data_IF_202656402561
#
_entry.id   IF_202656402561
#
_cell.length_a   1.000
_cell.length_b   1.000
_cell.length_c   1.000
_cell.angle_alpha   90.00
_cell.angle_beta   90.00
_cell.angle_gamma   90.00
#
_symmetry.space_group_name_H-M   'P 1'
#
loop_
_entity.id
_entity.type
_entity.pdbx_description
1 polymer ?
#
# COMPACT_ATOMS: atom_id res chain seq x y z
N UNK A 1 2.29 21.99 1.21
CA UNK A 1 2.14 21.18 1.99
C UNK A 1 3.32 19.90 1.50
N UNK A 2 4.15 19.37 2.39
CA UNK A 2 4.74 18.13 1.81
C UNK A 2 3.88 16.98 2.11
N UNK A 3 4.06 16.00 1.00
CA UNK A 3 3.42 14.73 1.38
C UNK A 3 4.05 13.55 1.11
N UNK A 4 3.48 12.61 1.90
CA UNK A 4 4.01 11.52 1.83
C UNK A 4 2.86 10.83 1.80
N UNK A 5 2.84 9.51 0.37
CA UNK A 5 1.78 9.19 -0.30
C UNK A 5 2.02 7.32 -0.12
N UNK A 6 1.52 7.08 0.70
CA UNK A 6 1.55 5.26 0.80
C UNK A 6 0.59 4.35 0.09
N UNK A 7 1.19 3.59 -0.83
CA UNK A 7 0.19 2.57 -1.37
C UNK A 7 0.33 1.84 -1.34
N UNK A 8 -0.48 1.18 -0.33
CA UNK A 8 -0.80 -0.29 0.22
C UNK A 8 -1.64 -1.10 0.01
N UNK A 9 -1.40 -2.48 0.15
CA UNK A 9 -1.93 -3.72 -0.01
C UNK A 9 -1.56 -4.87 -0.32
N UNK A 10 -1.87 -6.04 -0.32
CA UNK A 10 -0.95 -7.19 -1.02
C UNK A 10 -0.31 -7.77 -1.91
N UNK A 11 0.45 -8.41 -2.27
CA UNK A 11 1.00 -8.46 -3.71
C UNK A 11 0.06 -9.14 -4.35
N UNK A 12 -0.14 -8.43 -5.54
CA UNK A 12 -0.92 -8.86 -6.83
C UNK A 12 -2.30 -8.20 -7.12
N UNK A 13 -2.63 -7.13 -5.55
CA UNK A 13 -4.01 -6.39 -5.97
C UNK A 13 -4.09 -5.86 -6.72
N UNK A 14 -3.12 -4.94 -7.59
CA UNK A 14 -3.04 -4.15 -8.20
C UNK A 14 -2.55 -2.46 -7.91
N UNK A 15 -1.68 -2.34 -6.59
CA UNK A 15 -0.65 -0.82 -6.39
C UNK A 15 0.01 -0.34 -7.14
N UNK A 16 0.47 -1.09 -8.15
CA UNK A 16 1.53 -0.64 -8.86
C UNK A 16 0.79 0.15 -10.32
N UNK A 17 -0.66 -0.57 -10.71
CA UNK A 17 -1.51 0.11 -11.64
C UNK A 17 -2.27 1.20 -10.78
N UNK A 18 -2.33 1.48 -9.87
CA UNK A 18 -2.46 2.86 -9.39
C UNK A 18 -2.26 3.69 -9.11
N UNK A 19 -0.55 3.36 -8.43
CA UNK A 19 0.51 4.41 -8.37
C UNK A 19 0.94 4.98 -9.79
N UNK A 20 0.46 3.97 -11.10
CA UNK A 20 0.75 4.43 -12.53
C UNK A 20 -0.17 5.47 -12.84
N UNK A 21 -1.20 5.25 -12.57
CA UNK A 21 -2.44 6.31 -12.90
C UNK A 21 -2.40 7.40 -11.96
N UNK A 22 -1.74 7.20 -11.07
CA UNK A 22 -2.12 8.35 -10.00
C UNK A 22 -0.95 9.50 -10.29
N UNK A 23 0.48 8.96 -10.78
CA UNK A 23 1.28 9.70 -11.41
C UNK A 23 1.15 10.53 -12.45
N UNK A 24 -0.05 10.36 -12.94
CA UNK A 24 0.11 10.91 -14.33
C UNK A 24 -1.05 12.18 -13.90
N UNK A 25 -1.97 11.98 -12.91
CA UNK A 25 -3.25 12.89 -12.18
C UNK A 25 -2.79 13.67 -10.95
N UNK A 26 -1.47 12.97 -10.59
CA UNK A 26 -1.46 14.11 -9.51
C UNK A 26 -0.02 14.05 -8.65
N UNK A 27 0.41 15.30 -9.20
CA UNK A 27 1.61 15.41 -8.91
C UNK A 27 2.83 15.34 -7.29
N UNK A 28 1.73 15.23 -6.42
CA UNK A 28 1.93 15.26 -4.96
C UNK A 28 2.29 13.70 -4.87
N UNK A 29 2.49 13.39 -6.09
CA UNK A 29 2.85 11.60 -5.77
C UNK A 29 4.38 11.49 -5.60
N UNK A 30 5.05 12.53 -5.98
CA UNK A 30 6.40 12.84 -5.87
C UNK A 30 7.31 11.94 -6.29
N UNK A 31 8.11 11.81 -5.27
CA UNK A 31 9.17 10.26 -5.94
C UNK A 31 8.59 8.96 -5.69
N UNK A 32 8.25 7.70 -6.44
CA UNK A 32 7.64 6.53 -6.16
C UNK A 32 8.96 5.45 -6.21
N UNK A 33 8.48 5.48 -4.87
CA UNK A 33 9.67 3.83 -4.60
C UNK A 33 9.00 2.93 -4.41
N UNK A 34 9.71 2.12 -5.28
CA UNK A 34 8.83 0.63 -5.49
C UNK A 34 10.34 -0.70 -5.07
N UNK A 35 10.34 -1.05 -3.70
CA UNK A 35 11.33 -1.68 -3.34
C UNK A 35 11.21 -2.93 -4.21
N UNK A 36 10.00 -3.50 -5.03
CA UNK A 36 10.18 -4.65 -5.81
C UNK A 36 11.05 -4.48 -7.02
N UNK A 37 10.76 -3.06 -7.63
CA UNK A 37 11.20 -3.03 -9.39
C UNK A 37 12.41 -2.40 -8.51
N UNK A 38 13.27 -2.05 -7.30
CA UNK A 38 14.46 -1.63 -7.00
C UNK A 38 15.38 -2.82 -6.91
N UNK A 39 14.92 -3.94 -6.22
CA UNK A 39 15.24 -5.48 -6.20
C UNK A 39 15.53 -5.75 -7.65
N UNK A 40 14.45 -5.64 -8.41
CA UNK A 40 14.51 -6.17 -10.16
C UNK A 40 15.60 -5.52 -10.70
N UNK A 41 16.06 -4.14 -10.65
CA UNK A 41 17.10 -3.39 -11.15
C UNK A 41 18.49 -4.14 -10.41
N UNK A 42 18.41 -4.24 -9.00
CA UNK A 42 19.86 -4.59 -8.70
C UNK A 42 19.88 -5.96 -9.21
N UNK A 43 19.10 -6.48 -9.07
CA UNK A 43 19.44 -8.34 -9.22
C UNK A 43 19.77 -9.04 -7.74
N UNK A 44 19.59 -7.92 -6.62
CA UNK A 44 19.69 -8.25 -4.90
C UNK A 44 18.67 -7.52 -4.24
N UNK A 45 18.59 -8.25 -3.69
CA UNK A 45 17.29 -8.26 -2.15
C UNK A 45 17.66 -7.15 -1.16
N UNK A 46 18.88 -7.21 -0.83
CA UNK A 46 19.29 -6.38 -0.26
C UNK A 46 20.13 -5.13 -0.69
N UNK A 47 20.41 -5.13 -1.78
CA UNK A 47 20.85 -3.52 -2.41
C UNK A 47 19.64 -2.97 -2.89
N UNK A 48 18.34 -3.81 -3.44
CA UNK A 48 17.37 -3.28 -3.95
C UNK A 48 16.64 -2.50 -2.31
N UNK A 49 16.81 -3.36 -1.50
CA UNK A 49 15.97 -2.79 -0.85
C UNK A 49 16.65 -1.67 0.14
N UNK A 50 18.55 -1.86 0.03
CA UNK A 50 18.78 -0.43 0.73
C UNK A 50 18.63 0.27 -0.07
N UNK A 51 18.33 0.49 -1.45
CA UNK A 51 18.01 1.52 -2.33
C UNK A 51 17.03 2.36 -2.17
N UNK A 52 16.10 1.65 -1.62
CA UNK A 52 14.48 2.19 -1.56
C UNK A 52 14.76 2.86 -0.40
N UNK A 53 15.13 2.49 1.23
CA UNK A 53 15.86 3.03 2.60
C UNK A 53 16.51 4.25 1.78
N UNK A 54 17.80 4.16 1.20
CA UNK A 54 18.30 5.62 0.99
C UNK A 54 17.26 6.61 0.08
N UNK A 55 16.22 6.12 -0.84
CA UNK A 55 15.66 7.07 -1.68
C UNK A 55 14.62 7.59 -0.34
N UNK A 56 13.61 6.86 0.59
CA UNK A 56 12.84 7.47 1.09
C UNK A 56 13.64 8.47 2.25
N UNK A 57 14.72 8.17 2.62
CA UNK A 57 15.72 8.89 3.49
C UNK A 57 15.52 10.41 3.23
N UNK A 58 16.43 10.55 1.38
CA UNK A 58 16.46 11.33 0.69
C UNK A 58 15.85 12.57 0.97
N UNK A 59 14.12 12.08 0.13
CA UNK A 59 12.93 12.64 -0.03
C UNK A 59 12.89 13.18 1.52
N UNK A 60 12.91 12.59 2.82
CA UNK A 60 12.61 13.16 3.96
C UNK A 60 13.47 14.24 4.13
N UNK A 61 14.97 14.08 4.18
CA UNK A 61 15.70 15.47 4.68
C UNK A 61 15.54 15.97 3.76
N UNK A 62 15.15 15.98 2.60
CA UNK A 62 15.07 16.99 1.49
C UNK A 62 13.71 17.57 1.55
N UNK A 63 12.62 17.00 2.59
CA UNK A 63 11.04 17.27 2.48
C UNK A 63 10.83 17.63 1.09
N UNK A 64 11.10 16.45 -0.06
CA UNK A 64 10.22 16.10 -1.08
C UNK A 64 9.06 15.66 -0.60
N UNK A 65 7.65 15.63 -1.56
CA UNK A 65 7.12 14.57 -1.76
C UNK A 65 7.50 13.03 -2.48
N UNK A 66 7.10 12.47 -1.76
CA UNK A 66 7.13 10.71 -2.14
C UNK A 66 6.32 9.77 -1.89
N UNK A 67 6.03 9.03 -2.84
CA UNK A 67 5.39 7.52 -2.23
C UNK A 67 6.18 6.44 -2.21
N UNK A 68 5.75 5.48 -1.43
CA UNK A 68 5.88 4.70 -0.82
C UNK A 68 4.81 3.25 -1.51
N UNK A 69 5.37 2.52 -2.19
CA UNK A 69 4.77 1.15 -2.61
C UNK A 69 4.81 0.15 -1.54
N UNK A 70 4.12 -0.25 -0.22
CA UNK A 70 4.57 -1.76 0.34
C UNK A 70 3.58 -2.33 0.74
N UNK A 71 3.87 -3.36 0.89
CA UNK A 71 2.50 -4.78 1.47
C UNK A 71 2.19 -3.96 2.82
N UNK A 72 2.70 -3.28 3.41
CA UNK A 72 2.47 -3.18 4.85
C UNK A 72 3.12 -4.11 5.64
N UNK A 73 3.45 -5.35 5.43
CA UNK A 73 4.09 -6.25 5.93
C UNK A 73 5.43 -6.13 6.38
N UNK A 74 5.84 -5.62 7.73
CA UNK A 74 7.12 -5.20 8.58
C UNK A 74 7.23 -3.80 9.58
N UNK A 75 8.01 -3.66 9.67
CA UNK A 75 8.72 -2.70 10.96
C UNK A 75 8.66 -1.29 9.96
N UNK A 76 9.37 -1.53 9.15
CA UNK A 76 10.23 -0.07 7.92
C UNK A 76 8.97 1.12 7.38
N UNK A 77 7.73 0.37 7.54
CA UNK A 77 6.63 1.37 6.95
C UNK A 77 6.22 2.03 8.01
N UNK A 78 6.16 1.82 9.41
CA UNK A 78 5.67 2.29 10.45
C UNK A 78 7.31 3.09 11.07
N UNK A 79 8.19 2.93 10.77
CA UNK A 79 9.47 3.59 11.06
C UNK A 79 9.73 5.36 9.88
N UNK A 80 8.95 4.75 8.88
CA UNK A 80 8.91 5.56 7.96
C UNK A 80 7.90 6.69 8.42
N UNK A 81 6.87 5.99 8.43
CA UNK A 81 5.41 7.14 8.99
C UNK A 81 6.16 7.94 9.96
N UNK A 82 6.28 7.28 11.13
CA UNK A 82 6.85 8.00 12.31
C UNK A 82 7.50 9.24 11.88
N UNK A 83 8.81 8.70 11.19
CA UNK A 83 9.94 9.82 10.68
C UNK A 83 9.05 11.23 9.44
N UNK A 84 7.96 10.63 8.68
CA UNK A 84 7.57 11.51 8.25
C UNK A 84 6.19 12.58 8.57
N UNK A 85 5.67 11.72 10.43
CA UNK A 85 5.13 12.74 10.99
C UNK A 85 5.91 13.82 11.44
N UNK A 86 6.63 13.19 12.34
CA UNK A 86 7.77 13.98 12.71
C UNK A 86 8.45 15.13 12.07
N UNK A 87 8.40 15.19 11.04
CA UNK A 87 8.97 16.26 9.72
C UNK A 87 7.49 16.63 9.48
N UNK A 88 6.15 16.97 9.97
CA UNK A 88 5.37 17.41 9.24
C UNK A 88 4.52 17.16 8.08
N UNK A 89 4.94 16.08 7.75
CA UNK A 89 4.04 15.83 6.12
C UNK A 89 3.15 15.23 6.45
N UNK A 90 2.20 15.62 5.41
CA UNK A 90 0.77 15.16 5.23
C UNK A 90 0.64 13.43 4.56
N UNK A 91 0.35 12.08 5.42
CA UNK A 91 0.33 11.60 5.51
C UNK A 91 -0.84 10.95 4.81
N UNK A 92 -0.83 10.20 3.49
CA UNK A 92 -2.13 9.92 2.93
C UNK A 92 -1.91 8.63 2.30
N UNK A 93 -3.23 7.39 2.18
CA UNK A 93 -2.84 6.42 2.55
C UNK A 93 -3.94 5.55 0.98
N UNK A 94 -3.52 5.11 0.37
CA UNK A 94 -4.11 4.60 -0.70
C UNK A 94 -4.13 2.72 -0.62
N UNK A 95 -5.46 2.51 -0.08
CA UNK A 95 -5.16 0.97 0.11
C UNK A 95 -5.44 0.25 -1.24
N UNK A 96 -5.25 -1.01 -1.53
CA UNK A 96 -5.95 -1.83 -2.63
C UNK A 96 -6.34 -3.17 -2.60
N UNK A 97 -7.49 -3.38 -1.87
CA UNK A 97 -8.17 -4.81 -1.20
C UNK A 97 -8.53 -5.72 -2.63
N UNK A 98 -8.65 -7.12 -2.19
CA UNK A 98 -9.14 -8.29 -2.57
C UNK A 98 -9.88 -9.32 -1.83
N UNK A 99 -10.92 -9.90 -2.05
CA UNK A 99 -11.39 -10.97 -0.72
C UNK A 99 -10.45 -12.27 -0.76
N UNK A 100 -10.13 -12.62 -1.68
CA UNK A 100 -9.12 -13.92 -1.70
C UNK A 100 -7.88 -13.95 -1.93
N UNK A 101 -6.95 -14.25 -0.96
CA UNK A 101 -5.66 -14.81 -1.39
C UNK A 101 -5.70 -15.47 -2.43
N UNK A 102 -6.39 -16.58 -3.13
CA UNK A 102 -6.13 -17.15 -4.37
C UNK A 102 -6.30 -16.32 -5.46
N UNK A 103 -7.44 -15.19 -5.51
CA UNK A 103 -7.10 -14.41 -6.32
C UNK A 103 -5.94 -13.49 -6.50
N UNK A 104 -5.60 -12.94 -5.73
CA UNK A 104 -3.91 -11.98 -5.11
C UNK A 104 -2.62 -13.67 -6.21
N UNK A 105 -2.63 -14.83 -5.53
CA UNK A 105 -2.21 -15.68 -6.44
C UNK A 105 -2.44 -15.64 -7.84
N UNK A 106 -3.78 -16.02 -8.05
CA UNK A 106 -3.91 -16.05 -9.31
C UNK A 106 -3.64 -14.76 -10.52
N UNK A 107 -3.29 -13.88 -10.11
CA UNK A 107 -3.39 -12.32 -10.44
C UNK A 107 -1.37 -12.49 -10.71
N UNK A 108 -0.69 -13.31 -9.73
CA UNK A 108 0.77 -13.14 -9.94
C UNK A 108 1.30 -13.94 -10.86
N UNK A 109 0.57 -15.02 -10.86
CA UNK A 109 0.62 -16.01 -11.93
C UNK A 109 0.71 -15.69 -13.22
N UNK A 110 -0.76 -14.91 -13.18
CA UNK A 110 -0.23 -14.25 -14.77
C UNK A 110 0.51 -13.21 -15.04
N UNK A 111 0.68 -12.34 -14.18
CA UNK A 111 2.08 -11.44 -14.08
C UNK A 111 3.78 -11.99 -14.96
N UNK A 112 3.43 -13.18 -14.19
CA UNK A 112 5.11 -14.28 -14.05
C UNK A 112 4.59 -14.80 -15.38
N UNK A 113 3.39 -15.46 -16.18
CA UNK A 113 3.46 -15.97 -17.45
C UNK A 113 3.77 -14.88 -18.31
N UNK A 114 3.81 -13.14 -18.24
CA UNK A 114 3.89 -12.18 -18.66
C UNK A 114 5.82 -11.64 -18.60
N UNK A 115 6.24 -12.52 -17.97
CA UNK A 115 7.75 -11.78 -17.55
C UNK A 115 8.09 -11.03 -16.42
N UNK A 116 6.88 -11.05 -15.60
CA UNK A 116 7.09 -10.62 -13.67
C UNK A 116 7.13 -11.33 -13.52
N UNK A 117 7.90 -10.28 -11.94
CA UNK A 117 7.93 -10.92 -10.54
C UNK A 117 7.36 -12.08 -9.99
N UNK A 118 8.27 -13.27 -9.66
CA UNK A 118 7.05 -14.11 -8.94
C UNK A 118 7.39 -13.68 -7.27
N UNK A 119 6.57 -14.33 -6.44
CA UNK A 119 6.29 -13.70 -4.75
C UNK A 119 5.76 -15.47 -4.33
N UNK A 120 6.55 -16.00 -3.59
CA UNK A 120 6.22 -17.60 -2.87
C UNK A 120 4.57 -17.51 -2.48
N UNK A 121 4.20 -18.28 -2.08
CA UNK A 121 2.64 -18.48 -2.21
C UNK A 121 2.77 -18.24 -0.88
N UNK A 122 3.42 -19.02 0.13
CA UNK A 122 3.79 -18.73 1.31
C UNK A 122 3.43 -17.50 1.76
N UNK A 123 4.38 -16.21 1.26
CA UNK A 123 4.54 -15.08 1.63
C UNK A 123 3.39 -14.45 1.67
N UNK A 124 2.56 -14.62 0.00
CA UNK A 124 1.43 -14.07 -0.55
C UNK A 124 0.37 -14.63 0.97
N UNK A 125 0.52 -15.67 1.14
CA UNK A 125 -0.87 -15.84 2.01
C UNK A 125 -0.68 -15.31 4.10
N UNK A 126 0.37 -15.81 3.96
CA UNK A 126 0.82 -15.05 5.64
C UNK A 126 0.41 -13.76 5.48
N UNK A 127 1.06 -12.77 4.07
CA UNK A 127 0.76 -11.38 4.20
C UNK A 127 -0.67 -11.22 4.28
N UNK A 128 -1.40 -11.62 3.43
CA UNK A 128 -2.71 -11.50 3.46
C UNK A 128 -3.77 -11.78 4.86
N UNK A 129 -3.06 -13.45 5.21
CA UNK A 129 -4.16 -13.33 6.55
C UNK A 129 -3.42 -12.45 7.49
N UNK A 130 -2.67 -11.66 7.69
CA UNK A 130 -2.50 -10.20 8.24
C UNK A 130 -2.58 -8.98 8.36
N UNK A 131 -3.38 -9.16 6.89
CA UNK A 131 -3.11 -7.46 5.97
C UNK A 131 -4.12 -6.64 6.87
N UNK A 132 -5.13 -6.43 7.68
CA UNK A 132 -5.80 -5.86 8.23
C UNK A 132 -5.05 -5.48 9.57
N UNK A 133 -4.55 -6.48 10.08
CA UNK A 133 -3.93 -6.12 11.53
C UNK A 133 -2.78 -5.56 11.26
N UNK A 134 -2.20 -5.03 10.22
CA UNK A 134 -0.97 -4.41 9.81
C UNK A 134 -1.68 -3.26 9.01
N UNK A 135 -2.48 -3.21 8.25
CA UNK A 135 -3.14 -1.62 7.91
C UNK A 135 -3.31 -0.99 9.24
N UNK A 136 -4.66 -1.37 10.20
CA UNK A 136 -5.08 -1.07 11.25
C UNK A 136 -4.17 0.26 12.27
N UNK A 137 -3.10 -1.16 12.15
CA UNK A 137 -1.37 -0.11 12.66
C UNK A 137 -0.90 0.59 12.49
N UNK A 138 -1.36 1.46 10.83
CA UNK A 138 -0.84 2.43 10.17
C UNK A 138 -2.07 3.72 10.18
N UNK A 139 -2.99 3.15 10.42
CA UNK A 139 -3.99 3.90 9.87
C UNK A 139 -4.24 5.22 10.72
N UNK A 140 -3.66 5.42 12.33
CA UNK A 140 -3.31 6.17 13.27
C UNK A 140 -2.64 7.71 12.71
N UNK A 141 -1.35 6.92 11.87
CA UNK A 141 -0.61 7.94 11.55
C UNK A 141 -0.48 8.71 9.54
N UNK A 142 -1.80 8.33 9.19
CA UNK A 142 -2.89 8.72 8.23
C UNK A 142 -3.68 10.05 8.32
N UNK A 143 -3.25 10.91 7.82
CA UNK A 143 -3.86 12.35 7.96
C UNK A 143 -5.90 11.77 7.33
N UNK A 144 -5.21 10.95 6.08
CA UNK A 144 -6.41 10.20 5.48
C UNK A 144 -5.53 9.13 4.98
N UNK A 145 -7.02 8.21 4.24
CA UNK A 145 -7.00 7.10 3.57
C UNK A 145 -7.80 6.51 2.53
N UNK A 146 -7.73 6.31 1.68
CA UNK A 146 -8.98 5.80 0.13
C UNK A 146 -8.35 4.50 0.37
N UNK A 147 -9.68 3.71 0.13
CA UNK A 147 -9.71 2.12 -0.49
C UNK A 147 -10.61 1.79 -1.26
N UNK A 148 -10.03 1.52 -2.36
CA UNK A 148 -9.97 0.82 -3.54
C UNK A 148 -10.20 -0.53 -3.81
N UNK A 149 -11.33 -0.92 -4.03
CA UNK A 149 -11.56 -2.45 -4.77
C UNK A 149 -11.28 -2.88 -5.81
N UNK A 150 -10.80 -4.21 -6.40
CA UNK A 150 -10.01 -4.29 -7.40
C UNK A 150 -10.48 -5.90 -7.69
N UNK A 151 -11.44 -6.14 -6.94
CA UNK A 151 -12.35 -7.40 -7.80
C UNK A 151 -13.13 -7.11 -8.47
N UNK A 152 -14.02 -5.89 -7.99
CA UNK A 152 -15.12 -5.60 -9.12
C UNK A 152 -14.77 -4.35 -9.88
N UNK A 153 -13.71 -4.29 -10.38
CA UNK A 153 -13.51 -3.19 -11.52
C UNK A 153 -12.78 -2.18 -10.79
N UNK A 154 -11.95 -2.09 -10.08
CA UNK A 154 -11.31 -0.56 -9.34
C UNK A 154 -12.22 0.60 -8.91
N UNK A 155 -12.84 0.21 -7.88
CA UNK A 155 -14.00 0.88 -7.25
C UNK A 155 -13.24 2.10 -5.73
N UNK A 156 -13.77 2.75 -6.17
CA UNK A 156 -13.79 3.78 -4.66
C UNK A 156 -14.54 3.39 -3.56
N UNK A 157 -14.17 2.33 -2.73
CA UNK A 157 -15.25 1.86 -1.82
C UNK A 157 -15.66 2.71 -0.89
N UNK A 158 -14.40 3.93 -0.16
CA UNK A 158 -14.66 4.19 1.22
C UNK A 158 -13.14 5.03 1.48
N UNK A 159 -13.34 5.97 2.79
CA UNK A 159 -12.24 6.34 3.27
C UNK A 159 -12.02 6.54 4.61
N UNK A 160 -11.08 6.66 5.30
CA UNK A 160 -11.01 6.88 6.25
C UNK A 160 -10.31 8.29 6.22
N UNK A 161 -10.83 9.11 7.35
CA UNK A 161 -10.59 10.83 8.28
C UNK A 161 -11.16 10.79 8.89
N UNK A 162 -10.25 11.93 10.17
CA UNK A 162 -11.04 12.17 11.38
C UNK A 162 -10.91 10.92 12.07
N UNK A 163 -10.40 10.21 12.53
CA UNK A 163 -10.57 8.34 12.80
C UNK A 163 -11.58 7.87 12.82
N UNK A 164 -12.34 8.17 11.62
CA UNK A 164 -13.40 7.47 11.38
C UNK A 164 -13.45 6.82 10.12
N UNK A 165 -13.97 5.72 9.67
CA UNK A 165 -14.67 5.19 8.54
C UNK A 165 -15.61 5.67 7.81
N UNK A 166 -15.82 5.77 6.67
CA UNK A 166 -17.10 6.38 5.73
C UNK A 166 -17.03 5.21 4.48
N UNK A 167 -18.35 4.76 4.15
CA UNK A 167 -18.67 4.05 2.82
C UNK A 167 -18.63 4.98 1.84
N UNK A 168 -18.16 4.35 0.70
CA UNK A 168 -18.58 5.19 -0.29
C UNK A 168 -19.62 5.08 -1.59
N UNK A 169 -19.62 3.56 -1.24
CA UNK A 169 -20.84 2.48 -1.86
C UNK A 169 -21.60 2.17 -1.41
N UNK A 170 -22.41 1.66 -1.77
CA UNK A 170 -23.83 0.61 -0.71
C UNK A 170 -23.63 -0.72 -0.99
N UNK A 171 -23.11 -1.33 -1.72
CA UNK A 171 -22.80 -3.11 -2.00
C UNK A 171 -21.14 -3.12 -1.62
N UNK A 172 -21.06 -3.16 -0.37
CA UNK A 172 -19.34 -3.07 -0.13
C UNK A 172 -18.43 -4.21 -0.34
N UNK A 173 -17.77 -4.47 -0.67
CA UNK A 173 -16.96 -5.65 -1.33
C UNK A 173 -16.37 -6.55 0.21
N UNK A 174 -16.63 -7.77 0.24
CA UNK A 174 -16.58 -8.98 1.55
C UNK A 174 -15.13 -8.09 2.13
N UNK A 175 -14.02 -8.12 1.53
CA UNK A 175 -12.51 -7.70 2.51
C UNK A 175 -13.04 -6.14 3.11
N UNK A 176 -13.62 -5.31 2.49
CA UNK A 176 -13.86 -4.21 3.18
C UNK A 176 -14.50 -3.97 4.26
N UNK A 177 -15.91 -4.94 4.27
CA UNK A 177 -16.40 -5.07 5.26
C UNK A 177 -15.64 -5.84 6.34
N UNK A 178 -15.11 -7.12 6.34
CA UNK A 178 -14.42 -7.69 7.02
C UNK A 178 -13.28 -6.35 8.00
N UNK A 179 -12.48 -5.91 6.96
CA UNK A 179 -11.76 -4.99 7.35
C UNK A 179 -12.43 -3.39 8.49
N UNK A 180 -13.58 -3.25 7.98
CA UNK A 180 -14.42 -2.39 9.40
C UNK A 180 -14.83 -3.69 10.56
N UNK A 181 -14.72 -4.99 10.56
CA UNK A 181 -15.17 -5.39 11.42
C UNK A 181 -14.07 -5.55 12.31
N UNK A 182 -12.62 -5.47 11.84
CA UNK A 182 -11.46 -5.71 12.53
C UNK A 182 -10.95 -3.98 12.89
N UNK A 183 -11.35 -3.19 12.72
CA UNK A 183 -11.65 -1.85 12.87
C UNK A 183 -12.43 -1.73 14.29
N UNK A 184 -14.13 -1.94 14.21
CA UNK A 184 -14.53 -1.43 15.63
C UNK A 184 -14.24 -2.74 16.58
N UNK A 185 -13.36 -3.41 16.38
CA UNK A 185 -12.86 -4.63 17.08
C UNK A 185 -13.82 -5.33 17.48
N UNK A 186 -14.71 -6.07 16.57
CA UNK A 186 -15.94 -7.16 16.55
C UNK A 186 -15.41 -8.30 15.99
N UNK A 187 -14.17 -8.71 16.30
CA UNK A 187 -13.44 -9.75 15.50
C UNK A 187 -14.29 -11.15 16.74
#
# INVERSE_FOLDING_TARGET
MKTYTVIGGVNGVGKSTLSGVLSVTDYSMGIIVDPDKLIKISGDRLKGGKAALELISSCLENNSDFSQETTLSGKGIIKTLQAARKRGYYVRLYYVGLSSAEESLSRIANRVKKGGHDIPREDVTRRFKRRFEDLLKILPFCDEACFFDNENGFVYVGEYKDGKLYDAVKDLPEWFTEMKMYYEGVK
#
